data_IF_582929776458
#
_entry.id   IF_582929776458
#
_cell.length_a   1.000
_cell.length_b   1.000
_cell.length_c   1.000
_cell.angle_alpha   90.00
_cell.angle_beta   90.00
_cell.angle_gamma   90.00
#
_symmetry.space_group_name_H-M   'P 1'
#
loop_
_entity.id
_entity.type
_entity.pdbx_description
1 polymer ?
#
# COMPACT_ATOMS: atom_id res chain seq x y z
N UNK A 1 -0.67 21.90 -4.70
CA UNK A 1 0.02 21.09 -5.78
C UNK A 1 0.15 19.32 -5.31
N UNK A 2 -0.38 18.89 -4.16
CA UNK A 2 -0.05 17.51 -4.04
C UNK A 2 -1.65 16.77 -4.02
N UNK A 3 -2.67 17.47 -4.16
CA UNK A 3 -4.10 16.68 -4.49
C UNK A 3 -4.26 17.29 -5.87
N UNK A 4 -3.61 18.25 -6.69
CA UNK A 4 -3.76 18.30 -7.93
C UNK A 4 -2.73 17.24 -8.82
N UNK A 5 -1.39 16.63 -7.75
CA UNK A 5 -1.02 15.94 -8.43
C UNK A 5 -1.34 14.47 -8.56
N UNK A 6 -2.56 14.47 -7.19
CA UNK A 6 -3.03 13.36 -7.04
C UNK A 6 -4.27 13.30 -8.39
N UNK A 7 -4.98 13.78 -8.49
CA UNK A 7 -6.27 14.50 -9.32
C UNK A 7 -5.60 14.33 -10.88
N UNK A 8 -4.39 14.76 -11.12
CA UNK A 8 -3.66 14.28 -12.19
C UNK A 8 -3.42 13.17 -12.94
N UNK A 9 -3.41 12.09 -11.82
CA UNK A 9 -3.52 10.31 -11.76
C UNK A 9 -4.79 9.82 -12.86
N UNK A 10 -5.84 10.63 -12.51
CA UNK A 10 -7.26 10.37 -12.76
C UNK A 10 -7.39 10.99 -14.40
N UNK A 11 -7.27 12.38 -14.68
CA UNK A 11 -7.34 13.35 -15.45
C UNK A 11 -6.43 12.84 -16.68
N UNK A 12 -5.09 11.91 -16.49
CA UNK A 12 -4.56 11.48 -17.23
C UNK A 12 -5.07 9.95 -18.00
N UNK A 13 -6.01 9.69 -17.00
CA UNK A 13 -6.54 8.45 -17.26
C UNK A 13 -8.05 8.33 -18.43
N UNK A 14 -8.49 9.80 -18.36
CA UNK A 14 -9.45 10.35 -19.07
C UNK A 14 -8.61 11.03 -20.36
N UNK A 15 -7.64 11.56 -20.54
CA UNK A 15 -7.43 12.24 -21.55
C UNK A 15 -6.42 10.98 -22.43
N UNK A 16 -5.70 9.71 -21.67
CA UNK A 16 -4.85 9.25 -22.36
C UNK A 16 -5.07 7.76 -21.80
N UNK A 17 -6.14 7.15 -21.98
CA UNK A 17 -6.29 5.88 -21.36
C UNK A 17 -6.15 4.61 -22.19
N UNK A 18 -5.17 4.72 -23.01
CA UNK A 18 -4.15 3.74 -23.60
C UNK A 18 -2.86 3.84 -22.48
N UNK A 19 -2.46 4.61 -22.23
CA UNK A 19 -1.14 4.84 -21.29
C UNK A 19 -1.77 4.57 -19.97
N UNK A 20 -2.85 5.36 -18.94
CA UNK A 20 -2.95 5.21 -18.23
C UNK A 20 -4.36 4.26 -17.54
N UNK A 21 -5.10 3.24 -18.35
CA UNK A 21 -6.08 2.58 -17.92
C UNK A 21 -5.21 1.32 -17.89
N UNK A 22 -6.04 -0.19 -17.83
CA UNK A 22 -6.04 -1.18 -18.09
C UNK A 22 -6.96 -2.14 -17.83
N UNK A 23 -7.44 -3.55 -18.16
CA UNK A 23 -8.93 -4.03 -18.29
C UNK A 23 -8.44 -4.81 -16.49
N UNK A 24 -8.90 -4.43 -15.77
CA UNK A 24 -9.07 -5.74 -14.04
C UNK A 24 -9.64 -6.79 -14.40
N UNK A 25 -8.63 -8.24 -14.52
CA UNK A 25 -8.64 -9.23 -14.45
C UNK A 25 -9.79 -9.93 -13.56
N UNK A 26 -10.21 -8.76 -12.42
CA UNK A 26 -11.16 -9.19 -11.67
C UNK A 26 -12.68 -8.50 -11.79
N UNK A 27 -12.79 -7.64 -12.21
CA UNK A 27 -13.75 -6.92 -12.41
C UNK A 27 -14.23 -6.91 -14.30
N UNK A 28 -13.13 -7.04 -14.76
CA UNK A 28 -13.49 -6.66 -16.55
C UNK A 28 -13.85 -5.35 -16.83
N UNK A 29 -13.91 -4.65 -15.89
CA UNK A 29 -14.06 -3.36 -16.35
C UNK A 29 -12.24 -2.51 -16.42
N UNK A 30 -12.50 -1.30 -17.06
CA UNK A 30 -11.33 -0.11 -16.90
C UNK A 30 -11.10 0.65 -15.73
N UNK A 31 -9.62 0.08 -15.04
CA UNK A 31 -9.09 0.12 -14.12
C UNK A 31 -7.57 1.16 -14.08
N UNK A 32 -7.64 2.23 -13.62
CA UNK A 32 -6.33 3.09 -13.44
C UNK A 32 -5.24 2.00 -13.34
N UNK A 33 -3.77 2.56 -14.31
CA UNK A 33 -2.32 1.29 -14.24
C UNK A 33 -1.57 1.28 -13.17
N UNK A 34 -2.36 2.18 -12.22
CA UNK A 34 -1.76 2.01 -10.71
C UNK A 34 -1.74 0.87 -9.70
N UNK A 35 -3.29 -0.14 -10.30
CA UNK A 35 -4.10 -0.79 -9.61
C UNK A 35 -3.53 -1.39 -10.35
N UNK A 36 -3.08 -2.17 -11.47
CA UNK A 36 -2.78 -3.47 -12.15
C UNK A 36 -1.75 -3.74 -11.57
N UNK A 37 -1.63 -5.64 -11.53
CA UNK A 37 -0.03 -6.35 -11.21
C UNK A 37 0.22 -6.59 -12.59
N UNK A 38 1.95 -6.00 -12.31
CA UNK A 38 2.35 -6.43 -13.96
C UNK A 38 2.31 -8.11 -14.45
N UNK A 39 2.52 -8.63 -15.04
CA UNK A 39 2.42 -9.99 -15.47
C UNK A 39 3.38 -9.87 -16.55
N UNK A 40 3.94 -8.72 -17.16
CA UNK A 40 4.30 -8.73 -18.55
C UNK A 40 5.57 -7.33 -18.38
N UNK A 41 6.93 -7.46 -19.17
CA UNK A 41 7.74 -6.34 -19.15
C UNK A 41 7.26 -5.20 -20.11
N UNK A 42 6.00 -5.23 -20.95
CA UNK A 42 4.79 -4.19 -21.56
C UNK A 42 4.42 -3.55 -20.23
N UNK A 43 3.55 -4.44 -19.28
CA UNK A 43 3.10 -3.52 -18.17
C UNK A 43 4.10 -2.55 -17.55
N UNK A 44 5.30 -3.28 -17.52
CA UNK A 44 6.07 -2.52 -16.31
C UNK A 44 6.86 -1.65 -17.40
N UNK A 45 6.85 -1.40 -18.46
CA UNK A 45 7.56 -0.57 -19.68
C UNK A 45 6.29 0.64 -19.66
N UNK A 46 4.81 0.15 -19.73
CA UNK A 46 3.36 1.40 -19.97
C UNK A 46 3.48 2.19 -18.17
N UNK A 47 3.83 1.25 -17.17
CA UNK A 47 3.91 1.78 -16.03
C UNK A 47 4.63 2.59 -15.68
N UNK A 48 6.17 2.41 -16.23
CA UNK A 48 7.09 3.55 -15.97
C UNK A 48 6.95 4.88 -16.92
N UNK A 49 6.16 4.87 -18.36
CA UNK A 49 6.10 5.53 -19.17
C UNK A 49 4.89 6.62 -18.88
N UNK A 50 3.84 5.90 -17.92
CA UNK A 50 2.62 6.69 -17.34
C UNK A 50 3.52 7.44 -16.03
N UNK A 51 4.37 6.77 -15.19
CA UNK A 51 4.74 7.62 -14.30
C UNK A 51 5.69 8.68 -14.56
N UNK A 52 6.39 8.49 -15.69
CA UNK A 52 7.38 9.89 -16.54
C UNK A 52 6.09 10.81 -16.80
N UNK A 53 5.61 10.60 -17.27
CA UNK A 53 4.58 11.48 -18.33
C UNK A 53 3.81 12.67 -16.89
N UNK A 54 3.39 11.48 -15.97
CA UNK A 54 2.78 12.52 -14.17
C UNK A 54 4.00 13.41 -14.09
N UNK A 55 5.17 12.68 -14.01
CA UNK A 55 5.95 13.51 -13.59
C UNK A 55 6.40 14.75 -14.29
N UNK A 56 6.85 14.38 -15.81
CA UNK A 56 6.39 16.08 -16.31
C UNK A 56 5.19 17.13 -16.20
N UNK A 57 4.18 16.44 -16.29
CA UNK A 57 2.73 16.84 -16.32
C UNK A 57 3.11 18.09 -14.50
N UNK A 58 3.44 17.13 -13.47
CA UNK A 58 3.03 17.48 -12.04
C UNK A 58 4.23 18.88 -11.74
N UNK A 59 5.42 18.22 -12.06
CA UNK A 59 6.79 18.64 -11.49
C UNK A 59 7.11 18.48 -10.11
N UNK A 60 6.01 17.29 -9.66
CA UNK A 60 6.12 16.57 -7.61
C UNK A 60 5.49 15.62 -7.67
N UNK A 61 5.26 14.85 -6.54
CA UNK A 61 5.34 13.38 -6.60
C UNK A 61 3.69 13.22 -6.44
N UNK A 62 3.11 12.59 -7.34
CA UNK A 62 1.54 12.17 -7.92
C UNK A 62 1.24 10.96 -6.09
N UNK A 63 1.67 10.79 -5.79
CA UNK A 63 1.89 10.35 -4.32
C UNK A 63 0.87 8.91 -4.64
N UNK A 64 1.28 7.93 -5.70
CA UNK A 64 0.26 6.51 -5.74
C UNK A 64 1.17 5.12 -5.95
N UNK A 65 2.23 5.42 -6.27
CA UNK A 65 3.60 4.65 -6.84
C UNK A 65 3.85 3.67 -5.67
N UNK A 66 3.87 3.80 -4.06
CA UNK A 66 4.09 2.68 -3.23
C UNK A 66 2.67 2.17 -2.80
N UNK A 67 1.44 2.55 -3.32
CA UNK A 67 0.58 1.47 -3.50
C UNK A 67 0.61 0.48 -4.41
N UNK A 68 0.86 1.16 -5.45
CA UNK A 68 1.11 0.26 -6.86
C UNK A 68 2.28 -1.02 -6.51
N UNK A 69 3.26 -0.53 -6.08
CA UNK A 69 4.61 -1.32 -5.53
C UNK A 69 4.03 -2.22 -4.51
N UNK A 70 3.79 -1.57 -3.38
CA UNK A 70 3.13 -2.42 -2.48
C UNK A 70 2.18 -3.88 -2.69
N UNK A 71 1.24 -3.40 -3.67
CA UNK A 71 0.10 -4.52 -4.73
C UNK A 71 0.92 -5.88 -5.64
N UNK A 72 2.22 -5.08 -6.09
CA UNK A 72 2.93 -6.40 -7.01
C UNK A 72 3.63 -7.24 -6.14
N UNK A 73 4.24 -6.23 -4.87
CA UNK A 73 4.90 -7.98 -4.10
C UNK A 73 3.63 -7.96 -2.66
N UNK A 74 2.54 -7.59 -2.61
CA UNK A 74 2.14 -8.55 -2.02
C UNK A 74 1.78 -9.74 -2.53
N UNK A 75 1.30 -9.44 -4.16
CA UNK A 75 0.78 -10.61 -4.97
C UNK A 75 1.27 -11.66 -5.03
N UNK A 76 2.82 -11.22 -5.29
CA UNK A 76 3.85 -12.39 -5.30
C UNK A 76 4.22 -13.35 -3.45
N UNK A 77 4.39 -11.94 -2.87
CA UNK A 77 4.59 -12.74 -1.34
C UNK A 77 3.60 -13.65 -0.71
N UNK A 78 2.24 -13.25 -1.09
CA UNK A 78 0.98 -13.95 -0.14
C UNK A 78 1.16 -15.08 -0.97
N UNK A 79 1.07 -15.52 -2.41
CA UNK A 79 0.92 -16.48 -3.13
C UNK A 79 2.16 -17.37 -2.40
N UNK A 80 3.33 -16.98 -2.63
CA UNK A 80 4.46 -17.81 -2.06
C UNK A 80 4.27 -18.31 -0.49
N UNK A 81 3.49 -17.58 0.47
CA UNK A 81 3.74 -18.14 1.64
C UNK A 81 2.84 -18.98 1.72
N UNK A 82 1.24 -18.82 1.13
CA UNK A 82 0.28 -19.98 0.94
C UNK A 82 0.80 -21.09 0.68
N UNK A 83 1.73 -21.25 -0.61
CA UNK A 83 2.24 -22.34 -1.26
C UNK A 83 3.25 -23.27 0.07
N UNK A 84 3.61 -22.12 0.72
CA UNK A 84 4.51 -22.71 1.69
C UNK A 84 4.19 -23.25 3.36
N UNK A 85 3.36 -22.54 3.82
CA UNK A 85 2.31 -22.55 4.72
C UNK A 85 1.30 -22.92 4.84
N UNK A 86 0.57 -23.18 3.87
CA UNK A 86 -0.97 -23.44 3.69
C UNK A 86 -1.49 -22.25 4.22
N UNK A 87 -1.56 -21.53 4.58
CA UNK A 87 -2.35 -20.60 4.81
C UNK A 87 -3.69 -19.92 3.62
N UNK A 88 -4.11 -18.87 3.84
CA UNK A 88 -5.22 -17.89 3.23
C UNK A 88 -4.67 -16.71 2.87
N UNK A 89 -3.72 -16.06 2.77
CA UNK A 89 -3.49 -14.46 2.52
C UNK A 89 -3.83 -14.54 1.09
N UNK A 90 -2.71 -14.74 0.55
CA UNK A 90 -3.56 -14.77 -1.54
C UNK A 90 -4.38 -14.08 -1.59
N UNK A 91 -5.88 -15.25 -1.36
CA UNK A 91 -7.05 -15.27 -1.24
C UNK A 91 -7.64 -13.84 -0.62
N UNK A 92 -7.22 -13.26 0.52
CA UNK A 92 -7.61 -12.27 1.13
C UNK A 92 -7.20 -11.28 0.26
N UNK A 93 -5.93 -11.38 -0.06
CA UNK A 93 -5.45 -10.11 -0.64
C UNK A 93 -5.64 -9.92 -1.85
N UNK A 94 -6.51 -10.66 -2.99
CA UNK A 94 -7.30 -10.85 -4.19
C UNK A 94 -8.67 -10.34 -3.90
N UNK A 95 -8.99 -10.65 -2.72
CA UNK A 95 -10.40 -10.12 -2.28
C UNK A 95 -10.45 -8.33 -2.06
N UNK A 96 -9.25 -8.19 -1.52
CA UNK A 96 -8.78 -6.83 -1.01
C UNK A 96 -8.20 -5.73 -2.74
N UNK A 97 -8.27 -6.66 -3.38
CA UNK A 97 -7.51 -5.81 -4.79
C UNK A 97 -8.64 -5.68 -5.30
N UNK A 98 -9.34 -6.89 -6.07
CA UNK A 98 -11.15 -6.85 -5.92
C UNK A 98 -11.88 -5.91 -5.76
N UNK A 99 -11.67 -5.36 -4.87
CA UNK A 99 -12.44 -4.55 -3.73
C UNK A 99 -11.77 -2.65 -4.51
N UNK A 100 -10.59 -2.56 -4.44
CA UNK A 100 -9.92 -1.88 -4.99
C UNK A 100 -9.90 -1.29 -6.47
N UNK A 101 -9.59 -2.77 -6.88
CA UNK A 101 -10.33 -2.05 -8.73
C UNK A 101 -11.97 -1.71 -8.94
N UNK A 102 -12.96 -2.25 -8.14
CA UNK A 102 -14.53 -2.02 -8.41
C UNK A 102 -14.14 -0.41 -8.45
N UNK A 103 -13.69 -0.02 -6.68
CA UNK A 103 -13.74 1.71 -6.64
C UNK A 103 -12.81 2.11 -7.24
N UNK A 104 -11.67 2.07 -8.57
CA UNK A 104 -10.44 2.62 -8.83
C UNK A 104 -9.62 3.79 -7.30
N UNK A 105 -9.33 2.90 -6.15
CA UNK A 105 -9.28 3.79 -5.54
C UNK A 105 -7.81 3.82 -5.12
N UNK A 106 -7.68 5.30 -4.74
CA UNK A 106 -6.10 5.69 -4.44
C UNK A 106 -5.58 4.95 -3.46
N UNK A 107 -4.15 4.06 -3.47
CA UNK A 107 -3.96 3.76 -2.36
C UNK A 107 -2.63 4.19 -1.69
N UNK A 108 -3.00 4.29 -0.48
CA UNK A 108 -1.10 5.09 -0.08
C UNK A 108 -0.30 3.82 0.66
N UNK A 109 0.60 4.42 1.08
CA UNK A 109 1.50 3.11 1.93
C UNK A 109 2.21 3.75 3.18
N UNK A 110 2.20 2.82 4.24
CA UNK A 110 2.73 3.40 5.40
C UNK A 110 3.67 2.45 6.00
N UNK A 111 4.70 2.66 5.30
CA UNK A 111 5.65 1.67 5.44
C UNK A 111 6.93 2.50 6.59
N UNK A 112 7.26 3.28 6.84
CA UNK A 112 8.67 4.01 7.56
C UNK A 112 8.41 4.11 8.84
N UNK A 113 8.67 3.36 9.34
CA UNK A 113 8.96 3.66 11.30
C UNK A 113 8.99 4.65 11.70
N UNK A 114 9.01 5.28 13.17
CA UNK A 114 9.84 6.58 13.18
C UNK A 114 11.41 6.16 14.06
N UNK A 115 11.44 4.71 14.24
CA UNK A 115 12.88 4.27 14.76
C UNK A 115 13.46 4.41 16.49
N UNK A 116 13.31 5.31 16.67
CA UNK A 116 13.86 5.91 17.97
C UNK A 116 15.24 5.13 18.15
N UNK A 117 15.74 4.65 18.99
CA UNK A 117 17.08 4.31 18.59
C UNK A 117 17.20 3.17 18.12
N UNK A 118 18.34 3.74 16.56
CA UNK A 118 18.57 2.57 15.91
C UNK A 118 19.17 1.07 16.16
N UNK A 119 19.98 1.06 17.35
CA UNK A 119 21.23 0.35 17.89
C UNK A 119 20.14 -1.11 18.36
N UNK A 120 18.25 -0.46 18.37
CA UNK A 120 17.43 -1.45 19.31
C UNK A 120 16.88 -2.27 18.68
N UNK A 121 16.01 -3.54 18.55
CA UNK A 121 15.08 -3.74 17.84
C UNK A 121 13.78 -3.18 18.32
N UNK A 122 12.61 -3.17 17.71
CA UNK A 122 11.16 -2.79 18.38
C UNK A 122 11.04 -2.76 19.87
N UNK A 123 10.80 -4.50 20.16
CA UNK A 123 10.80 -5.00 21.30
C UNK A 123 11.63 -4.05 22.19
N UNK A 124 12.91 -3.67 22.14
CA UNK A 124 13.81 -3.14 23.04
C UNK A 124 13.53 -1.32 22.63
N UNK A 125 12.75 -0.81 21.93
CA UNK A 125 12.21 0.25 22.21
C UNK A 125 12.04 1.17 23.72
N UNK A 126 12.47 2.08 24.14
CA UNK A 126 11.57 2.78 25.35
C UNK A 126 10.37 2.83 25.62
N UNK A 127 10.08 3.36 23.78
CA UNK A 127 8.53 4.00 23.60
C UNK A 127 8.15 2.36 22.82
N UNK A 128 7.62 1.75 22.96
CA UNK A 128 7.23 0.62 21.92
C UNK A 128 6.19 0.71 21.17
N UNK A 129 5.54 1.87 20.77
CA UNK A 129 4.52 2.48 19.99
C UNK A 129 5.35 3.57 18.85
N UNK A 130 6.69 3.35 19.14
CA UNK A 130 7.36 3.99 17.98
C UNK A 130 7.44 2.87 16.40
N UNK A 131 7.18 2.37 16.70
CA UNK A 131 6.76 1.29 15.93
C UNK A 131 5.45 0.44 15.70
N UNK A 132 4.48 0.35 14.63
CA UNK A 132 3.33 -0.32 14.77
C UNK A 132 2.97 -1.85 15.12
N UNK A 133 2.34 -2.18 15.71
CA UNK A 133 2.19 -3.18 16.41
C UNK A 133 0.97 -3.87 16.63
N UNK A 134 0.78 -5.47 16.93
CA UNK A 134 -0.63 -5.53 17.77
C UNK A 134 -0.30 -5.63 19.13
N UNK A 135 -1.82 -4.98 19.66
CA UNK A 135 -2.15 -4.87 21.09
C UNK A 135 -2.96 -5.90 21.78
N UNK A 136 -3.83 -6.33 20.64
CA UNK A 136 -4.63 -7.26 20.99
C UNK A 136 -5.31 -8.04 20.24
N UNK A 137 -6.02 -9.10 19.87
CA UNK A 137 -7.10 -9.72 19.10
C UNK A 137 -7.99 -10.46 19.73
N UNK A 138 -9.21 -10.64 18.96
CA UNK A 138 -10.33 -11.15 19.46
C UNK A 138 -11.23 -11.15 18.38
N UNK A 139 -12.28 -11.81 18.31
CA UNK A 139 -13.03 -12.49 17.21
C UNK A 139 -13.65 -11.65 16.07
N UNK A 140 -13.49 -9.87 16.40
CA UNK A 140 -13.60 -9.29 15.71
C UNK A 140 -12.44 -8.45 14.72
N UNK A 141 -11.41 -8.75 15.34
CA UNK A 141 -10.10 -8.91 14.64
C UNK A 141 -8.79 -8.26 15.54
N UNK A 142 -8.12 -7.56 14.88
CA UNK A 142 -6.43 -7.25 15.06
C UNK A 142 -6.37 -5.55 15.82
N UNK A 143 -6.38 -5.49 17.21
CA UNK A 143 -6.10 -4.15 17.28
C UNK A 143 -4.42 -3.67 17.35
N UNK A 144 -4.63 -2.54 16.76
CA UNK A 144 -2.89 -2.11 16.84
C UNK A 144 -2.92 -0.75 17.10
N UNK A 145 -1.25 -0.59 17.62
CA UNK A 145 -0.91 0.83 18.54
C UNK A 145 0.40 0.94 17.33
N UNK A 146 0.71 2.14 17.44
CA UNK A 146 1.57 2.78 16.92
C UNK A 146 2.21 3.73 15.89
N UNK A 147 3.08 4.49 15.51
CA UNK A 147 3.15 5.47 14.98
C UNK A 147 4.17 5.05 13.37
N UNK A 148 3.24 5.77 12.14
CA UNK A 148 4.48 5.34 11.11
C UNK A 148 4.20 6.90 10.46
N UNK A 149 5.34 7.11 9.98
CA UNK A 149 6.45 8.74 9.66
C UNK A 149 6.44 8.76 8.13
N UNK A 150 6.19 10.29 7.90
CA UNK A 150 6.57 9.88 6.20
C UNK A 150 5.72 9.25 4.95
N UNK A 151 4.39 9.38 5.49
CA UNK A 151 3.46 8.84 4.75
C UNK A 151 2.78 9.79 4.01
N UNK A 152 3.57 10.42 2.77
CA UNK A 152 3.18 11.05 1.97
C UNK A 152 2.17 10.71 0.87
N UNK A 153 1.08 11.60 0.46
CA UNK A 153 -0.07 11.50 -0.23
C UNK A 153 -1.40 10.40 1.04
N UNK A 154 -0.98 10.33 1.95
CA UNK A 154 -1.71 9.62 3.20
C UNK A 154 -3.39 10.02 2.76
N UNK A 155 -3.23 11.78 3.79
CA UNK A 155 -4.63 12.22 3.25
C UNK A 155 -5.52 12.24 2.36
N UNK A 156 -4.74 12.04 0.96
CA UNK A 156 -5.33 11.80 0.04
C UNK A 156 -5.63 10.60 -1.15
N UNK A 157 -5.23 9.61 0.34
CA UNK A 157 -5.96 8.05 -0.43
C UNK A 157 -7.02 8.21 0.32
N UNK A 158 -7.28 7.02 -0.59
CA UNK A 158 -8.75 6.39 -0.34
C UNK A 158 -8.58 5.34 0.82
N UNK A 159 -7.42 4.43 1.16
CA UNK A 159 -6.80 3.38 1.56
C UNK A 159 -5.48 3.30 1.30
N UNK A 160 -4.32 2.72 2.88
CA UNK A 160 -3.85 2.78 3.31
C UNK A 160 -3.04 1.44 3.22
N UNK A 161 -2.09 1.00 3.10
CA UNK A 161 -1.11 -0.17 3.46
C UNK A 161 -0.62 -0.05 4.36
N UNK A 162 -0.31 -0.96 5.57
CA UNK A 162 0.49 -1.00 6.65
C UNK A 162 1.61 -1.98 6.55
N UNK A 163 2.86 -1.91 6.50
CA UNK A 163 3.73 -3.25 6.62
C UNK A 163 5.37 -2.42 7.18
N UNK A 164 5.81 -3.91 7.95
CA UNK A 164 7.28 -3.37 8.31
C UNK A 164 8.12 -3.04 7.60
N UNK A 165 8.96 -2.41 7.96
CA UNK A 165 10.67 -2.23 6.73
C UNK A 165 11.62 -2.67 7.59
N UNK A 166 11.64 -3.30 8.59
CA UNK A 166 13.03 -4.45 9.21
C UNK A 166 12.85 -5.71 9.29
N UNK A 167 14.16 -5.74 9.38
CA UNK A 167 13.94 -7.99 9.73
C UNK A 167 13.64 -7.70 11.09
N UNK A 168 12.53 -8.62 11.30
CA UNK A 168 11.89 -9.02 12.77
C UNK A 168 12.40 -9.94 13.44
N UNK A 169 12.76 -10.23 14.79
CA UNK A 169 13.02 -11.27 15.33
C UNK A 169 11.61 -12.13 15.97
N UNK A 170 11.90 -13.36 16.60
CA UNK A 170 11.10 -14.37 16.91
C UNK A 170 10.39 -13.11 18.17
N UNK A 171 11.49 -12.31 18.45
CA UNK A 171 10.29 -11.67 19.90
C UNK A 171 9.97 -9.83 19.48
N UNK A 172 9.71 -10.17 18.29
CA UNK A 172 8.84 -8.66 17.15
C UNK A 172 8.20 -9.16 16.62
N UNK A 173 7.36 -10.71 17.03
CA UNK A 173 6.72 -10.81 16.23
C UNK A 173 5.03 -10.36 16.31
N UNK A 174 4.81 -9.16 17.46
CA UNK A 174 3.54 -8.48 17.25
C UNK A 174 3.84 -7.52 16.09
N UNK A 175 5.19 -7.29 15.75
CA UNK A 175 5.54 -5.85 15.17
C UNK A 175 5.40 -6.88 13.35
N UNK A 176 5.08 -7.89 13.14
CA UNK A 176 5.15 -8.40 12.05
C UNK A 176 3.46 -8.44 11.65
N UNK A 177 3.33 -7.08 11.00
CA UNK A 177 1.77 -6.57 10.59
C UNK A 177 2.11 -6.38 9.28
N UNK A 178 0.92 -7.10 8.12
CA UNK A 178 0.86 -6.10 7.06
C UNK A 178 -0.62 -6.41 6.79
N UNK A 179 -1.34 -5.13 6.80
CA UNK A 179 -2.45 -5.17 6.03
C UNK A 179 -2.87 -3.58 5.43
N UNK A 180 -3.98 -3.47 5.45
CA UNK A 180 -4.79 -2.40 4.76
C UNK A 180 -6.03 -2.09 5.42
N UNK A 181 -6.16 -0.60 5.31
CA UNK A 181 -7.18 -0.17 6.25
C UNK A 181 -8.07 1.42 5.78
N UNK A 182 -9.03 1.73 5.78
CA UNK A 182 -9.62 3.16 5.06
C UNK A 182 -8.61 4.22 6.26
N UNK A 183 -8.54 5.33 5.45
CA UNK A 183 -7.40 6.30 6.07
C UNK A 183 -8.88 6.80 7.13
N UNK A 184 -10.13 6.59 7.24
CA UNK A 184 -10.91 7.20 7.91
C UNK A 184 -11.14 6.45 9.06
N UNK A 185 -10.26 5.52 9.02
CA UNK A 185 -10.27 4.46 10.50
C UNK A 185 -10.27 5.12 11.46
N UNK A 186 -11.32 5.23 12.51
CA UNK A 186 -11.27 5.59 14.10
C UNK A 186 -10.15 5.09 14.36
N UNK A 187 -9.37 5.96 15.68
CA UNK A 187 -8.17 5.94 15.81
C UNK A 187 -7.09 5.95 15.34
N UNK A 188 -7.27 6.24 13.58
CA UNK A 188 -6.03 7.17 13.53
C UNK A 188 -5.54 8.97 13.30
N UNK A 189 -4.60 9.09 13.76
CA UNK A 189 -4.54 10.59 14.21
C UNK A 189 -3.20 10.87 12.88
N UNK A 190 -3.78 12.16 12.40
CA UNK A 190 -2.80 12.55 11.23
C UNK A 190 -1.67 13.87 11.92
N UNK A 191 -0.74 14.15 11.87
CA UNK A 191 0.16 15.15 12.51
C UNK A 191 0.68 16.02 11.26
#
# INVERSE_FOLDING_TARGET
PSIEAMAETYALADRDPDLATTISPYTNEPINRFLHIANSSEDLFMQNEMQRKLGQLTGTCFQRCVGMDAFNALHSVTYEIDEKYKTNYHDKFINFLTKMHEGNFVIGGAMTDVKGDRSKPPHQQADQDLYLRVVNRDDNGVYVSGAKAHQTGCINSHWMVVMPTLRLTENDKDYAIVGALPIETDGITYI
#
